data_IF_901021978885
#
_entry.id   IF_901021978885
#
_cell.length_a   1.000
_cell.length_b   1.000
_cell.length_c   1.000
_cell.angle_alpha   90.00
_cell.angle_beta   90.00
_cell.angle_gamma   90.00
#
_symmetry.space_group_name_H-M   'P 1'
#
loop_
_entity.id
_entity.type
_entity.pdbx_description
1 polymer ?
#
# COMPACT_ATOMS: atom_id res chain seq x y z
N UNK A 1 -22.76 -14.72 -48.12
CA UNK A 1 -23.85 -14.95 -47.58
C UNK A 1 -23.52 -16.75 -46.81
N UNK A 2 -23.32 -17.13 -46.19
CA UNK A 2 -23.19 -18.49 -45.99
C UNK A 2 -23.72 -18.42 -44.73
N UNK A 3 -25.22 -18.94 -44.08
CA UNK A 3 -25.41 -19.19 -42.89
C UNK A 3 -24.85 -20.64 -42.12
N UNK A 4 -24.20 -21.13 -41.54
CA UNK A 4 -23.67 -22.10 -40.84
C UNK A 4 -23.95 -22.12 -39.49
N UNK A 5 -25.03 -22.91 -39.79
CA UNK A 5 -26.12 -23.43 -38.26
C UNK A 5 -25.05 -23.92 -37.06
N UNK A 6 -25.38 -23.19 -36.15
CA UNK A 6 -25.17 -23.08 -34.59
C UNK A 6 -25.68 -24.47 -34.02
N UNK A 7 -25.58 -25.60 -34.18
CA UNK A 7 -26.40 -26.80 -33.24
C UNK A 7 -25.54 -27.61 -32.45
N UNK A 8 -25.59 -26.83 -31.02
CA UNK A 8 -25.30 -27.96 -29.96
C UNK A 8 -24.11 -28.89 -30.24
N UNK A 9 -23.29 -28.62 -28.77
CA UNK A 9 -22.56 -29.64 -28.48
C UNK A 9 -22.60 -29.63 -27.00
N UNK A 10 -22.91 -29.50 -26.38
CA UNK A 10 -22.34 -29.73 -24.69
C UNK A 10 -22.11 -31.35 -24.44
N UNK A 11 -20.48 -31.05 -24.95
CA UNK A 11 -19.90 -32.56 -24.44
C UNK A 11 -18.58 -32.39 -23.35
N UNK A 12 -19.54 -32.54 -22.24
CA UNK A 12 -17.87 -33.01 -21.27
C UNK A 12 -17.23 -31.70 -20.61
N UNK A 13 -17.71 -31.11 -19.46
CA UNK A 13 -16.92 -30.92 -18.18
C UNK A 13 -16.96 -32.65 -17.54
N UNK A 14 -16.30 -34.10 -17.25
CA UNK A 14 -15.60 -34.29 -16.98
C UNK A 14 -14.87 -34.37 -15.32
N UNK A 15 -15.69 -33.53 -14.36
CA UNK A 15 -14.91 -33.13 -13.42
C UNK A 15 -14.22 -34.74 -12.53
N UNK A 16 -13.01 -34.94 -12.93
CA UNK A 16 -11.75 -35.63 -12.49
C UNK A 16 -10.45 -35.23 -12.52
N UNK A 17 -10.66 -34.75 -11.23
CA UNK A 17 -9.08 -34.63 -10.38
C UNK A 17 -9.60 -34.21 -8.67
N UNK A 18 -9.04 -35.48 -8.29
CA UNK A 18 -8.59 -35.35 -6.46
C UNK A 18 -7.99 -36.59 -6.47
N UNK A 19 -6.34 -36.70 -6.63
CA UNK A 19 -5.98 -36.17 -4.92
C UNK A 19 -5.17 -35.80 -4.56
N UNK A 20 -5.19 -35.46 -3.40
CA UNK A 20 -3.79 -35.61 -2.02
C UNK A 20 -2.42 -34.78 -2.87
N UNK A 21 -2.28 -33.56 -2.29
CA UNK A 21 -1.06 -33.14 -1.96
C UNK A 21 -1.16 -32.14 -0.59
N UNK A 22 -0.29 -32.39 0.40
CA UNK A 22 -0.54 -31.57 1.66
C UNK A 22 -0.15 -29.97 1.64
N UNK A 23 -0.15 -29.15 2.66
CA UNK A 23 0.71 -27.98 2.77
C UNK A 23 1.88 -28.10 2.54
N UNK A 24 2.37 -28.40 1.68
CA UNK A 24 3.64 -28.02 1.23
C UNK A 24 3.98 -26.94 1.86
N UNK A 25 5.06 -26.00 3.13
CA UNK A 25 4.90 -24.95 3.40
C UNK A 25 5.94 -24.41 2.60
N UNK A 26 5.65 -23.45 1.60
CA UNK A 26 6.11 -22.23 0.97
C UNK A 26 6.02 -21.23 2.05
N UNK A 27 6.86 -21.47 2.77
CA UNK A 27 7.46 -19.70 3.51
C UNK A 27 7.97 -19.38 2.39
N UNK A 28 7.07 -18.03 2.27
CA UNK A 28 8.01 -16.91 1.33
C UNK A 28 8.78 -16.10 2.31
N UNK A 29 10.17 -16.79 1.80
CA UNK A 29 11.41 -15.93 2.17
C UNK A 29 11.45 -14.25 2.21
N UNK A 30 11.67 -14.24 3.58
CA UNK A 30 12.05 -13.22 4.10
C UNK A 30 12.55 -12.26 2.76
N UNK A 31 11.59 -10.82 3.14
CA UNK A 31 11.44 -9.30 2.69
C UNK A 31 11.94 -8.60 3.73
N UNK A 32 12.50 -8.90 5.09
CA UNK A 32 12.42 -7.87 5.86
C UNK A 32 13.69 -7.43 6.36
N UNK A 33 14.18 -6.99 5.73
CA UNK A 33 15.49 -5.76 5.74
C UNK A 33 15.22 -4.46 5.71
N UNK A 34 14.10 -4.34 4.70
CA UNK A 34 13.48 -2.78 4.58
C UNK A 34 12.07 -2.26 5.27
N UNK A 35 11.26 -3.03 5.90
CA UNK A 35 10.09 -2.70 6.89
C UNK A 35 10.93 -2.01 8.08
N UNK A 36 11.85 -2.33 8.63
CA UNK A 36 12.36 -1.67 9.96
C UNK A 36 12.90 -0.39 9.33
N UNK A 37 13.33 0.39 8.14
CA UNK A 37 14.54 1.13 7.54
C UNK A 37 13.63 2.56 8.06
N UNK A 38 12.16 2.58 7.93
CA UNK A 38 11.46 3.56 8.22
C UNK A 38 10.19 3.51 9.40
N UNK A 39 10.71 2.79 10.02
CA UNK A 39 9.66 2.45 11.51
C UNK A 39 10.18 3.94 12.58
N UNK A 40 10.90 4.75 12.53
CA UNK A 40 11.37 5.63 12.73
C UNK A 40 10.32 6.86 12.67
N UNK A 41 9.92 6.78 11.36
CA UNK A 41 8.61 8.37 10.80
C UNK A 41 7.43 8.19 11.64
N UNK A 42 7.24 6.57 11.95
CA UNK A 42 5.93 6.58 12.50
C UNK A 42 6.26 7.49 14.09
N UNK A 43 7.07 7.41 14.62
CA UNK A 43 6.72 8.28 15.95
C UNK A 43 6.99 9.82 15.79
N UNK A 44 7.32 10.18 14.33
CA UNK A 44 7.65 11.67 13.95
C UNK A 44 6.10 12.59 14.34
N UNK A 45 6.49 13.76 14.96
CA UNK A 45 5.90 14.41 14.90
C UNK A 45 5.24 15.12 13.43
N UNK A 46 4.08 15.97 13.26
CA UNK A 46 3.64 16.37 11.58
C UNK A 46 4.64 17.15 10.87
N UNK A 47 5.08 18.10 11.79
CA UNK A 47 6.07 19.14 11.02
C UNK A 47 7.23 18.79 10.59
N UNK A 48 8.08 17.65 11.50
CA UNK A 48 9.20 17.01 11.24
C UNK A 48 9.08 16.03 10.01
N UNK A 49 7.48 15.31 10.00
CA UNK A 49 7.47 14.02 8.69
C UNK A 49 7.50 15.20 7.43
N UNK A 50 6.50 16.60 7.46
CA UNK A 50 6.22 17.18 6.19
C UNK A 50 7.90 18.09 6.40
N UNK A 51 8.91 18.60 6.70
CA UNK A 51 9.88 18.84 6.92
C UNK A 51 10.59 17.77 6.09
N UNK A 52 11.03 16.25 6.68
CA UNK A 52 11.90 15.21 6.22
C UNK A 52 10.87 14.85 4.52
N UNK A 53 9.57 14.88 4.62
CA UNK A 53 9.04 14.04 3.03
C UNK A 53 9.72 15.18 2.33
N UNK A 54 9.01 17.08 2.06
CA UNK A 54 10.25 18.10 1.58
C UNK A 54 11.48 17.36 1.15
N UNK A 55 12.41 17.46 2.11
CA UNK A 55 13.77 17.15 1.62
C UNK A 55 14.07 15.98 0.89
N UNK A 56 13.10 14.88 1.08
CA UNK A 56 13.52 13.48 0.42
C UNK A 56 12.57 14.14 -1.18
N UNK A 57 11.96 14.20 -1.32
CA UNK A 57 11.53 14.99 -2.92
C UNK A 57 12.35 15.59 -3.43
N UNK A 58 12.77 16.63 -2.50
CA UNK A 58 13.81 17.50 -3.22
C UNK A 58 15.53 16.59 -4.07
N UNK A 59 15.53 15.59 -3.00
CA UNK A 59 16.49 14.63 -3.50
C UNK A 59 16.27 13.69 -4.77
N UNK A 60 14.96 13.52 -4.87
CA UNK A 60 14.67 12.78 -5.76
C UNK A 60 14.50 13.77 -6.86
N UNK A 61 14.05 14.70 -7.12
CA UNK A 61 13.89 15.70 -7.89
C UNK A 61 15.19 16.30 -8.63
N UNK A 62 16.02 16.33 -7.98
CA UNK A 62 17.42 16.51 -8.35
C UNK A 62 18.09 15.65 -8.74
N UNK A 63 17.91 14.27 -8.87
CA UNK A 63 17.81 13.43 -9.89
C UNK A 63 19.61 13.18 -9.48
N UNK A 64 20.00 13.37 -8.93
CA UNK A 64 21.82 13.13 -8.93
C UNK A 64 22.11 11.84 -7.66
N UNK A 65 20.98 11.00 -7.65
CA UNK A 65 21.69 10.17 -6.49
C UNK A 65 21.20 8.35 -7.71
N UNK A 66 21.70 7.33 -7.06
CA UNK A 66 21.85 5.65 -7.95
C UNK A 66 20.26 5.65 -7.58
N UNK A 67 20.02 4.05 -8.67
CA UNK A 67 18.85 3.79 -8.50
C UNK A 67 18.07 3.28 -7.15
N UNK A 68 19.26 2.59 -6.85
CA UNK A 68 19.05 1.60 -5.43
C UNK A 68 18.63 3.12 -4.43
N UNK A 69 19.50 3.82 -4.12
CA UNK A 69 19.13 5.35 -3.46
C UNK A 69 17.61 5.92 -3.69
N UNK A 70 17.26 6.07 -4.84
CA UNK A 70 15.92 6.48 -5.39
C UNK A 70 14.79 5.87 -5.12
N UNK A 71 14.91 4.37 -4.75
CA UNK A 71 13.86 3.51 -4.25
C UNK A 71 13.95 3.67 -2.88
N UNK A 72 14.93 3.86 -2.30
CA UNK A 72 14.80 3.96 -0.50
C UNK A 72 14.23 5.29 -0.36
N UNK A 73 14.63 6.14 -1.16
CA UNK A 73 13.97 7.65 -1.00
C UNK A 73 12.71 7.86 -1.09
N UNK A 74 12.07 6.92 -1.89
CA UNK A 74 10.91 7.11 -2.54
C UNK A 74 9.96 5.97 -1.43
N UNK A 75 10.47 4.71 -1.30
CA UNK A 75 10.22 4.39 0.28
C UNK A 75 9.46 5.19 1.50
N UNK A 76 10.88 5.37 1.97
CA UNK A 76 10.89 6.59 3.11
C UNK A 76 9.29 7.72 2.54
N UNK A 77 9.64 8.12 1.39
CA UNK A 77 8.74 9.24 0.90
C UNK A 77 7.09 8.96 1.20
N UNK A 78 6.96 7.59 1.18
CA UNK A 78 5.56 7.06 1.10
C UNK A 78 5.56 7.24 2.55
N UNK A 79 6.15 6.10 3.46
CA UNK A 79 5.90 6.35 5.04
C UNK A 79 5.61 7.47 5.50
N UNK A 80 6.38 9.00 4.92
CA UNK A 80 6.53 10.14 5.61
C UNK A 80 5.26 11.11 5.58
N UNK A 81 4.38 10.45 3.94
CA UNK A 81 3.13 10.78 3.24
C UNK A 81 1.99 10.19 4.03
N UNK A 82 2.14 9.11 5.22
CA UNK A 82 0.88 7.99 5.14
C UNK A 82 1.65 8.72 7.05
N UNK A 83 2.57 9.00 7.51
CA UNK A 83 2.13 9.64 9.06
C UNK A 83 1.82 11.11 8.77
N UNK A 84 1.68 11.65 7.89
CA UNK A 84 0.76 13.12 7.71
C UNK A 84 -0.26 12.72 7.44
N UNK A 85 -0.57 11.94 6.33
CA UNK A 85 -2.07 11.82 6.39
C UNK A 85 -3.22 11.46 7.84
N UNK A 86 -2.13 10.51 8.51
CA UNK A 86 -3.01 9.74 9.98
C UNK A 86 -2.87 11.22 10.80
N UNK A 87 -1.80 11.90 11.21
CA UNK A 87 -2.16 13.05 11.85
C UNK A 87 -3.33 14.43 11.29
N UNK A 88 -3.78 14.47 10.12
CA UNK A 88 -4.75 15.25 9.46
C UNK A 88 -6.05 14.49 9.91
N UNK A 89 -6.22 13.01 9.29
CA UNK A 89 -7.35 11.99 9.92
C UNK A 89 -7.91 12.01 11.44
N UNK A 90 -6.58 12.19 12.14
CA UNK A 90 -6.77 12.14 13.67
C UNK A 90 -7.43 13.86 14.06
N UNK A 91 -6.80 14.83 13.29
CA UNK A 91 -7.06 16.18 13.50
C UNK A 91 -8.37 16.42 13.49
N UNK A 92 -9.25 16.21 12.09
CA UNK A 92 -10.59 15.98 11.36
C UNK A 92 -11.67 15.63 12.25
N UNK A 93 -10.68 14.51 13.07
CA UNK A 93 -11.83 13.21 13.70
C UNK A 93 -12.49 13.75 15.30
N UNK A 94 -11.22 15.01 15.73
CA UNK A 94 -11.47 15.55 16.90
C UNK A 94 -12.47 16.59 16.08
N UNK A 95 -12.14 17.33 15.62
CA UNK A 95 -13.19 18.40 14.90
C UNK A 95 -15.03 18.42 14.77
N UNK A 96 -14.72 17.15 14.14
CA UNK A 96 -16.13 16.21 13.57
C UNK A 96 -17.02 15.73 15.00
N UNK A 97 -15.81 15.56 16.24
CA UNK A 97 -16.81 14.97 17.36
C UNK A 97 -16.94 16.02 18.22
N UNK A 98 -16.55 17.62 18.41
CA UNK A 98 -16.57 18.50 18.94
C UNK A 98 -17.44 19.20 18.43
N UNK A 99 -17.70 19.26 16.72
CA UNK A 99 -18.94 19.63 15.85
C UNK A 99 -20.43 18.85 16.05
N UNK A 100 -20.51 17.59 17.01
CA UNK A 100 -21.42 16.78 16.92
C UNK A 100 -21.97 17.18 18.30
N UNK A 101 -21.45 17.49 19.42
CA UNK A 101 -21.38 17.86 20.65
C UNK A 101 -22.40 19.64 21.03
N UNK A 102 -21.83 20.22 20.13
CA UNK A 102 -22.26 21.67 20.10
C UNK A 102 -23.84 21.46 18.91
N UNK A 103 -24.28 20.47 19.07
CA UNK A 103 -25.31 20.42 18.17
C UNK A 103 -26.79 19.46 18.63
N UNK A 104 -25.90 19.41 19.87
CA UNK A 104 -27.31 18.36 20.66
C UNK A 104 -27.81 19.14 22.08
N UNK A 105 -27.36 20.19 22.15
CA UNK A 105 -27.96 21.09 23.05
C UNK A 105 -28.60 22.24 22.43
#
# INVERSE_FOLDING_TARGET
MNPGTYSDRQDGYSTHNSPSSGPSALSASSGDGTAGANEDVASLSYERAREELVAVVQRLEAGSVPLEDSLALWERGEALAQRCQTWLDEARARLAAVAQDDSED
#
